data_IF_026242135602
#
_entry.id   IF_026242135602
#
_cell.length_a   1.000
_cell.length_b   1.000
_cell.length_c   1.000
_cell.angle_alpha   90.00
_cell.angle_beta   90.00
_cell.angle_gamma   90.00
#
_symmetry.space_group_name_H-M   'P 1'
#
loop_
_entity.id
_entity.type
_entity.pdbx_description
1 polymer ?
#
# COMPACT_ATOMS: atom_id res chain seq x y z
N UNK A 1 19.03 4.45 -14.36
CA UNK A 1 18.40 3.00 -13.69
C UNK A 1 17.22 2.87 -13.17
N UNK A 2 16.04 2.29 -13.32
CA UNK A 2 14.99 2.50 -12.01
C UNK A 2 15.18 2.25 -10.72
N UNK A 3 15.41 2.92 -9.61
CA UNK A 3 15.58 2.49 -8.27
C UNK A 3 14.81 1.41 -8.02
N UNK A 4 15.31 0.61 -6.95
CA UNK A 4 14.74 -0.40 -6.23
C UNK A 4 12.83 -0.29 -5.88
N UNK A 5 13.01 1.24 -4.79
CA UNK A 5 11.70 2.64 -4.34
C UNK A 5 10.97 2.56 -5.26
N UNK A 6 11.39 2.68 -6.66
CA UNK A 6 10.37 3.22 -7.71
C UNK A 6 9.76 1.95 -8.68
N UNK A 7 10.43 0.67 -8.50
CA UNK A 7 9.76 -0.61 -8.72
C UNK A 7 8.70 -0.72 -7.59
N UNK A 8 9.13 -1.00 -6.62
CA UNK A 8 8.23 -1.26 -5.36
C UNK A 8 6.75 -0.72 -5.58
N UNK A 9 6.79 0.80 -6.28
CA UNK A 9 5.65 1.71 -5.79
C UNK A 9 4.91 1.48 -7.54
N UNK A 10 6.08 1.19 -8.23
CA UNK A 10 4.64 0.74 -9.58
C UNK A 10 4.53 -0.19 -9.97
N UNK A 11 4.80 -1.41 -9.23
CA UNK A 11 4.49 -2.83 -9.31
C UNK A 11 4.54 -3.97 -8.85
N UNK A 12 5.55 -3.83 -7.65
CA UNK A 12 5.91 -4.90 -6.76
C UNK A 12 5.47 -4.90 -5.42
N UNK A 13 5.01 -3.66 -5.04
CA UNK A 13 4.18 -3.82 -3.78
C UNK A 13 3.29 -4.55 -4.22
N UNK A 14 2.40 -3.83 -5.02
CA UNK A 14 0.62 -4.32 -5.52
C UNK A 14 1.21 -6.22 -5.27
N UNK A 15 1.88 -6.40 -6.17
CA UNK A 15 1.92 -8.06 -6.79
C UNK A 15 1.81 -8.47 -5.03
N UNK A 16 3.34 -7.67 -4.84
CA UNK A 16 3.34 -9.19 -3.01
C UNK A 16 2.12 -8.58 -2.28
N UNK A 17 1.64 -7.76 -2.19
CA UNK A 17 0.01 -7.43 -1.04
C UNK A 17 -0.96 -8.31 -2.19
N UNK A 18 -1.19 -8.59 -3.30
CA UNK A 18 -2.15 -9.39 -3.80
C UNK A 18 -1.77 -11.02 -3.50
N UNK A 19 -0.32 -11.28 -3.48
CA UNK A 19 0.25 -12.78 -3.08
C UNK A 19 -0.09 -13.10 -1.08
N UNK A 20 -0.30 -11.79 -0.33
CA UNK A 20 -0.30 -12.56 0.70
C UNK A 20 -1.82 -12.76 1.13
N UNK A 21 -2.62 -12.11 0.21
CA UNK A 21 -3.98 -12.17 0.41
C UNK A 21 -4.88 -11.06 0.74
N UNK A 22 -4.50 -9.67 -0.09
CA UNK A 22 -5.25 -8.49 -0.16
C UNK A 22 -6.09 -8.65 -1.27
N UNK A 23 -7.15 -8.41 -1.51
CA UNK A 23 -8.15 -8.39 -2.22
C UNK A 23 -9.14 -6.77 -2.68
N UNK A 24 -9.23 -6.82 -3.86
CA UNK A 24 -10.56 -6.03 -4.13
C UNK A 24 -11.58 -5.89 -3.06
N UNK A 25 -11.75 -4.50 -3.00
CA UNK A 25 -12.98 -4.50 -2.10
C UNK A 25 -13.42 -4.41 -0.45
N UNK A 26 -11.78 -4.86 -0.15
CA UNK A 26 -11.57 -4.52 1.29
C UNK A 26 -11.13 -3.43 1.84
N UNK A 27 -11.70 -3.61 3.39
CA UNK A 27 -10.62 -2.30 4.26
C UNK A 27 -9.70 -3.09 4.81
N UNK A 28 -8.55 -2.14 5.11
CA UNK A 28 -7.28 -2.61 5.23
C UNK A 28 -6.46 -1.39 5.73
N UNK A 29 -6.17 -1.17 7.49
CA UNK A 29 -5.20 -0.59 7.93
C UNK A 29 -3.77 -0.62 7.58
N UNK A 30 -2.89 0.54 7.38
CA UNK A 30 -1.51 0.27 7.35
C UNK A 30 -1.33 1.19 8.54
N UNK A 31 -0.64 0.30 9.41
CA UNK A 31 -0.47 1.13 11.08
C UNK A 31 1.42 1.10 11.32
N UNK A 32 1.55 2.14 11.49
CA UNK A 32 2.97 3.10 11.35
C UNK A 32 3.57 2.94 9.50
N UNK A 33 2.31 3.50 8.84
CA UNK A 33 2.61 3.72 7.81
C UNK A 33 3.86 4.71 7.01
N UNK A 34 4.65 5.45 7.90
CA UNK A 34 5.47 6.34 7.81
C UNK A 34 5.57 7.09 6.68
N UNK A 35 6.27 7.02 5.61
CA UNK A 35 5.86 7.52 3.87
C UNK A 35 5.27 7.35 3.28
N UNK A 36 4.26 5.93 3.93
CA UNK A 36 2.89 5.64 2.81
C UNK A 36 3.53 4.61 2.11
N UNK A 37 5.17 3.82 2.10
CA UNK A 37 5.61 2.66 1.11
C UNK A 37 4.80 2.46 0.81
N UNK A 38 3.82 1.58 1.55
CA UNK A 38 2.39 0.51 1.46
C UNK A 38 1.35 1.10 1.47
N UNK A 39 1.17 2.18 1.61
CA UNK A 39 -0.33 2.75 1.33
C UNK A 39 -0.86 2.72 -0.21
N UNK A 40 0.35 3.58 -0.66
CA UNK A 40 0.03 3.67 -2.11
C UNK A 40 -0.52 1.88 -3.08
N UNK A 41 0.59 0.91 -3.03
CA UNK A 41 0.46 -0.30 -3.53
C UNK A 41 -0.91 -1.21 -2.88
N UNK A 42 -1.37 -0.84 -1.68
CA UNK A 42 -2.57 -1.53 -1.19
C UNK A 42 -3.67 -0.90 -1.24
N UNK A 43 -3.76 0.44 -1.76
CA UNK A 43 -4.77 1.58 -2.62
C UNK A 43 -5.24 0.53 -4.27
N UNK A 44 -4.03 0.59 -4.75
CA UNK A 44 -3.87 -0.19 -5.90
C UNK A 44 -4.86 -1.83 -5.87
N UNK A 45 -4.00 -2.32 -4.60
CA UNK A 45 -4.38 -3.50 -4.67
C UNK A 45 -5.91 -3.84 -4.31
N UNK A 46 -6.97 -3.07 -3.48
CA UNK A 46 -8.27 -2.77 -3.11
C UNK A 46 -8.69 -2.06 -4.22
N UNK A 47 -8.49 -1.55 -5.09
CA UNK A 47 -9.49 -1.10 -6.04
C UNK A 47 -10.29 0.19 -5.41
N UNK A 48 -11.02 0.54 -6.54
CA UNK A 48 -11.81 1.71 -6.12
C UNK A 48 -13.15 1.67 -5.17
N UNK A 49 -13.43 0.25 -5.33
CA UNK A 49 -14.38 0.17 -3.76
C UNK A 49 -13.64 -0.27 -2.36
N UNK A 50 -12.34 -0.65 -2.37
CA UNK A 50 -12.08 -0.72 -1.41
C UNK A 50 -11.20 0.12 -0.65
N UNK A 51 -11.13 0.41 0.58
CA UNK A 51 -10.64 1.40 1.64
C UNK A 51 -9.13 1.38 2.20
N UNK A 52 -8.03 1.67 2.06
CA UNK A 52 -6.98 1.57 2.73
C UNK A 52 -6.89 3.03 4.23
N UNK A 53 -6.88 2.74 5.44
CA UNK A 53 -6.76 3.57 6.37
C UNK A 53 -5.31 3.56 6.52
N UNK A 54 -4.73 4.88 6.78
CA UNK A 54 -3.36 5.17 7.30
C UNK A 54 -3.38 5.45 8.64
N UNK A 55 -2.50 5.13 9.40
CA UNK A 55 -2.19 5.64 10.80
C UNK A 55 -0.75 5.42 11.26
N UNK A 56 -0.62 6.50 11.69
CA UNK A 56 0.70 6.80 12.08
C UNK A 56 0.59 7.74 13.79
N UNK A 57 1.74 7.30 14.92
CA UNK A 57 1.87 8.09 16.18
C UNK A 57 2.27 9.60 15.24
N UNK A 58 3.37 9.46 14.53
CA UNK A 58 3.44 10.69 13.88
C UNK A 58 2.94 11.14 12.95
N UNK A 59 2.52 12.35 13.19
CA UNK A 59 1.21 13.49 12.50
C UNK A 59 2.34 14.12 11.32
N UNK A 60 3.39 13.69 10.87
CA UNK A 60 4.15 13.60 9.62
C UNK A 60 4.05 12.87 8.37
N UNK A 61 2.84 11.97 8.17
CA UNK A 61 2.77 10.93 7.14
C UNK A 61 1.99 12.13 6.39
#
# INVERSE_FOLDING_TARGET
MESDSEKWLAYGGEEFLREIGIKEKQNILDFGCGDGAYAIPAAKAVGGEGRVYVADKDGNA
#
